data_IF_414153961789
#
_entry.id   IF_414153961789
#
_cell.length_a   1.000
_cell.length_b   1.000
_cell.length_c   1.000
_cell.angle_alpha   90.00
_cell.angle_beta   90.00
_cell.angle_gamma   90.00
#
_symmetry.space_group_name_H-M   'P 1'
#
loop_
_entity.id
_entity.type
_entity.pdbx_description
1 polymer ?
#
# COMPACT_ATOMS: atom_id res chain seq x y z
N UNK A 1 3.70 26.81 -20.67
CA UNK A 1 4.30 25.52 -20.42
C UNK A 1 5.75 25.19 -19.48
N UNK A 2 6.52 24.18 -19.36
CA UNK A 2 7.51 24.40 -18.82
C UNK A 2 8.43 23.10 -19.15
N UNK A 3 9.98 22.93 -19.56
CA UNK A 3 10.00 21.93 -20.24
C UNK A 3 11.68 21.82 -19.27
N UNK A 4 12.11 20.44 -19.34
CA UNK A 4 13.08 20.32 -18.80
C UNK A 4 14.45 19.65 -20.05
N UNK A 5 15.66 19.29 -20.37
CA UNK A 5 16.44 19.02 -21.03
C UNK A 5 17.11 18.05 -20.22
N UNK A 6 17.16 16.91 -20.25
CA UNK A 6 17.97 15.83 -19.81
C UNK A 6 18.71 15.63 -20.26
N UNK A 7 20.83 15.19 -19.93
CA UNK A 7 21.66 14.86 -20.90
C UNK A 7 21.11 13.28 -21.40
N UNK A 8 20.34 12.58 -20.33
CA UNK A 8 20.41 11.15 -21.03
C UNK A 8 18.99 10.81 -20.35
N UNK A 9 18.15 10.60 -20.91
CA UNK A 9 16.59 9.91 -20.26
C UNK A 9 16.04 8.08 -20.84
N UNK A 10 15.96 7.57 -19.45
CA UNK A 10 15.60 6.45 -19.71
C UNK A 10 14.03 6.21 -20.08
N UNK A 11 13.92 5.92 -21.55
CA UNK A 11 12.75 5.87 -22.03
C UNK A 11 11.46 4.41 -22.05
N UNK A 12 12.30 3.53 -21.40
CA UNK A 12 11.38 2.02 -21.03
C UNK A 12 12.58 0.96 -21.89
N UNK A 13 13.55 1.61 -22.41
CA UNK A 13 14.61 1.03 -23.49
C UNK A 13 15.43 -0.07 -23.01
N UNK A 14 16.67 -0.88 -23.38
CA UNK A 14 17.75 -1.60 -23.06
C UNK A 14 18.83 -0.49 -22.47
N UNK A 15 18.63 0.82 -23.21
CA UNK A 15 19.71 2.03 -23.46
C UNK A 15 19.36 3.53 -22.70
N UNK A 16 19.59 4.32 -22.37
CA UNK A 16 18.93 5.75 -22.67
C UNK A 16 19.73 6.59 -23.76
N UNK A 17 18.54 7.47 -24.05
CA UNK A 17 18.52 8.33 -24.67
C UNK A 17 19.11 9.66 -24.67
N UNK A 18 20.29 9.85 -25.36
CA UNK A 18 20.85 11.54 -25.02
C UNK A 18 19.93 12.67 -25.54
N UNK A 19 20.27 13.96 -24.67
CA UNK A 19 19.88 15.39 -25.31
C UNK A 19 18.22 14.97 -25.25
N UNK A 20 17.39 15.01 -24.30
CA UNK A 20 16.37 14.62 -24.18
C UNK A 20 15.33 15.73 -24.08
N UNK A 21 14.31 16.63 -24.14
CA UNK A 21 13.69 17.47 -23.77
C UNK A 21 11.99 16.55 -23.11
N UNK A 22 12.11 17.24 -22.47
CA UNK A 22 10.29 16.58 -21.63
C UNK A 22 9.66 17.77 -21.14
N UNK A 23 8.44 18.03 -21.75
CA UNK A 23 7.48 18.99 -21.81
C UNK A 23 6.63 18.67 -20.85
N UNK A 24 5.91 19.80 -20.13
CA UNK A 24 5.25 19.69 -19.14
C UNK A 24 3.69 20.24 -19.55
N UNK A 25 3.08 20.27 -19.20
CA UNK A 25 1.41 20.51 -19.45
C UNK A 25 0.47 20.37 -18.05
N UNK A 26 0.33 21.34 -16.99
CA UNK A 26 -0.92 21.17 -16.01
C UNK A 26 -0.22 19.79 -15.29
N UNK A 27 0.77 19.45 -14.97
CA UNK A 27 1.57 18.57 -14.25
C UNK A 27 1.88 17.62 -14.84
N UNK A 28 1.34 16.66 -16.16
CA UNK A 28 1.34 16.15 -16.86
C UNK A 28 2.58 16.27 -18.04
N UNK A 29 3.79 15.06 -18.65
CA UNK A 29 4.34 14.90 -19.31
C UNK A 29 3.18 15.38 -20.94
N UNK A 30 3.66 16.36 -21.50
CA UNK A 30 3.15 16.49 -22.71
C UNK A 30 3.98 16.12 -24.20
N UNK A 31 4.95 16.14 -24.10
CA UNK A 31 6.29 15.87 -25.12
C UNK A 31 7.45 14.93 -24.76
N UNK A 32 7.78 14.10 -25.34
CA UNK A 32 9.01 13.34 -24.97
C UNK A 32 9.60 13.07 -26.02
N UNK A 33 10.84 13.96 -26.14
CA UNK A 33 11.49 14.33 -27.93
C UNK A 33 13.23 13.76 -27.49
N UNK A 34 13.57 13.26 -27.96
CA UNK A 34 15.46 12.51 -27.71
C UNK A 34 16.38 12.97 -28.92
N UNK A 35 17.24 13.84 -28.84
CA UNK A 35 18.20 13.76 -30.01
C UNK A 35 18.02 15.58 -30.08
N UNK A 36 17.41 16.17 -29.27
CA UNK A 36 16.67 17.59 -29.69
C UNK A 36 18.05 18.65 -28.29
N UNK A 37 18.57 19.76 -28.97
CA UNK A 37 19.30 20.39 -28.40
C UNK A 37 18.48 21.29 -27.36
N UNK A 38 19.35 21.64 -26.10
CA UNK A 38 18.85 22.59 -25.15
C UNK A 38 18.45 23.60 -25.85
N UNK A 39 17.35 24.44 -25.18
CA UNK A 39 16.75 25.77 -25.62
C UNK A 39 17.07 26.62 -24.25
N UNK A 40 17.27 27.77 -24.34
CA UNK A 40 17.45 28.73 -22.76
C UNK A 40 16.10 28.86 -22.04
N UNK A 41 15.00 28.19 -22.17
CA UNK A 41 13.84 28.07 -21.18
C UNK A 41 14.46 26.45 -20.55
N UNK A 42 14.87 26.05 -21.21
CA UNK A 42 14.80 24.51 -20.24
C UNK A 42 15.99 24.36 -19.40
N UNK A 43 15.00 24.02 -17.90
CA UNK A 43 15.74 23.52 -16.92
C UNK A 43 16.55 22.24 -17.51
N UNK A 44 18.00 22.42 -17.10
CA UNK A 44 18.97 21.55 -17.74
C UNK A 44 19.34 20.60 -16.58
N UNK A 45 19.08 19.40 -16.52
CA UNK A 45 19.54 18.26 -15.66
C UNK A 45 20.62 17.45 -15.91
N UNK A 46 21.87 17.23 -15.68
CA UNK A 46 22.60 16.82 -15.90
C UNK A 46 22.64 15.04 -15.58
N UNK A 47 23.29 14.21 -16.42
CA UNK A 47 23.49 12.75 -15.74
C UNK A 47 21.88 12.40 -16.47
N UNK A 48 20.97 10.98 -16.09
CA UNK A 48 19.71 10.27 -16.26
C UNK A 48 18.76 10.44 -15.54
N UNK A 49 18.04 10.95 -15.91
CA UNK A 49 16.34 11.07 -16.14
C UNK A 49 15.51 9.80 -15.97
N UNK A 50 14.98 9.14 -14.97
CA UNK A 50 13.68 8.28 -15.01
C UNK A 50 13.06 8.38 -14.59
N UNK A 51 12.01 7.98 -15.07
CA UNK A 51 10.36 7.60 -14.32
C UNK A 51 10.73 7.68 -12.33
N UNK A 52 10.24 8.04 -11.87
CA UNK A 52 10.19 7.71 -10.23
C UNK A 52 9.64 6.84 -9.85
N UNK A 53 10.00 6.27 -8.84
CA UNK A 53 9.17 4.44 -8.04
C UNK A 53 8.45 4.90 -7.57
N UNK A 54 7.98 3.84 -7.76
CA UNK A 54 6.47 3.69 -7.13
C UNK A 54 6.86 2.25 -5.90
N UNK A 55 6.26 2.67 -5.04
CA UNK A 55 6.62 2.00 -3.41
C UNK A 55 5.31 1.24 -3.42
N UNK A 56 4.93 -0.05 -4.29
CA UNK A 56 3.50 -0.23 -3.92
C UNK A 56 2.68 -1.05 -2.24
N UNK A 57 3.63 -1.04 -1.84
CA UNK A 57 3.08 -1.52 -0.27
C UNK A 57 4.14 -0.95 1.02
N UNK A 58 3.52 0.10 2.06
CA UNK A 58 4.00 0.39 2.90
C UNK A 58 3.23 0.57 4.46
N UNK A 59 3.86 0.45 5.44
CA UNK A 59 3.40 1.00 6.73
C UNK A 59 4.22 2.23 7.05
N UNK A 60 3.83 3.10 7.48
CA UNK A 60 4.56 4.53 7.33
C UNK A 60 5.11 4.04 9.19
N UNK A 61 4.29 3.47 9.96
CA UNK A 61 4.57 3.67 11.71
C UNK A 61 5.86 2.36 11.58
N UNK A 62 5.75 1.58 10.64
CA UNK A 62 6.67 0.39 11.18
C UNK A 62 8.08 1.02 11.21
N UNK A 63 8.21 2.25 10.59
CA UNK A 63 9.59 3.06 10.76
C UNK A 63 10.53 3.10 11.64
N UNK A 64 9.72 3.59 12.77
CA UNK A 64 10.10 3.13 14.12
C UNK A 64 10.30 2.23 14.52
N UNK A 65 10.09 0.89 13.77
CA UNK A 65 10.36 -0.42 14.23
C UNK A 65 12.54 -0.79 13.79
N UNK A 66 12.28 0.13 12.50
CA UNK A 66 13.65 -0.12 12.11
C UNK A 66 15.35 0.13 12.97
N UNK A 67 15.80 -1.19 12.59
CA UNK A 67 16.70 -1.43 13.58
C UNK A 67 16.69 -1.96 14.72
N UNK A 68 15.50 -2.21 15.49
CA UNK A 68 15.23 -2.21 16.99
C UNK A 68 14.81 -3.49 17.23
N UNK A 69 14.52 -4.68 16.27
CA UNK A 69 13.71 -6.10 16.19
C UNK A 69 14.58 -6.74 16.32
N UNK A 70 15.97 -6.90 16.60
CA UNK A 70 17.04 -7.89 15.94
C UNK A 70 17.53 -8.22 16.85
N UNK A 71 16.83 -7.88 18.54
CA UNK A 71 17.04 -9.15 19.45
C UNK A 71 16.27 -10.13 19.55
N UNK A 72 16.94 -11.62 19.81
CA UNK A 72 16.39 -12.84 19.62
C UNK A 72 16.73 -13.31 18.40
N UNK A 73 16.40 -14.62 18.46
CA UNK A 73 16.83 -15.31 17.15
C UNK A 73 15.51 -15.24 15.81
N UNK A 74 15.17 -14.09 15.67
CA UNK A 74 14.36 -12.88 14.59
C UNK A 74 12.75 -13.95 14.67
N UNK A 75 12.55 -13.62 15.98
CA UNK A 75 10.67 -14.43 16.33
C UNK A 75 10.05 -13.36 15.76
N UNK A 76 9.08 -13.69 14.60
CA UNK A 76 8.05 -12.88 14.04
C UNK A 76 7.36 -12.35 15.17
N UNK A 77 6.48 -13.35 15.92
CA UNK A 77 5.59 -12.66 17.30
C UNK A 77 6.30 -11.76 18.38
N UNK A 78 7.61 -11.52 18.38
CA UNK A 78 8.38 -10.72 19.66
C UNK A 78 8.42 -9.54 18.58
N UNK A 79 8.55 -9.39 17.32
CA UNK A 79 8.48 -8.10 16.88
C UNK A 79 7.32 -7.49 16.40
N UNK A 80 6.11 -8.36 16.32
CA UNK A 80 4.41 -8.07 16.54
C UNK A 80 4.31 -7.78 17.21
N UNK A 81 4.67 -8.06 18.63
CA UNK A 81 4.65 -7.35 20.13
C UNK A 81 5.24 -5.74 20.30
N UNK A 82 6.20 -5.53 19.58
CA UNK A 82 6.84 -3.80 19.51
C UNK A 82 5.87 -3.36 18.62
N UNK A 83 5.74 -4.33 17.46
CA UNK A 83 4.57 -3.45 16.54
C UNK A 83 3.59 -2.67 17.05
N UNK A 84 2.58 -3.93 17.45
CA UNK A 84 1.84 -3.03 18.28
C UNK A 84 1.64 -2.11 19.40
N UNK A 85 2.99 -2.27 20.29
CA UNK A 85 3.35 -1.19 21.25
C UNK A 85 3.20 -0.05 20.68
N UNK A 86 4.15 0.34 19.13
CA UNK A 86 4.14 1.61 18.52
C UNK A 86 2.50 2.32 18.13
N UNK A 87 2.07 1.13 17.55
CA UNK A 87 0.57 1.13 16.72
C UNK A 87 -0.58 1.80 17.77
N UNK A 88 -0.34 1.04 19.34
CA UNK A 88 -1.52 2.00 20.51
C UNK A 88 -0.36 3.26 20.94
N UNK A 89 -0.05 3.71 20.91
CA UNK A 89 1.03 4.81 20.83
C UNK A 89 0.87 5.98 20.23
N UNK A 90 0.57 5.93 18.69
CA UNK A 90 0.34 6.82 17.82
C UNK A 90 -1.23 7.55 18.08
N UNK A 91 -1.15 8.61 18.08
CA UNK A 91 -1.77 10.35 17.91
C UNK A 91 -1.74 10.94 16.70
N UNK A 92 -2.95 11.33 16.02
CA UNK A 92 -2.85 12.11 15.18
C UNK A 92 -1.53 12.82 14.92
N UNK A 93 -1.34 13.40 15.45
CA UNK A 93 -0.08 14.79 15.77
C UNK A 93 1.29 14.09 15.36
N UNK A 94 1.51 12.80 16.30
CA UNK A 94 2.80 12.60 16.34
C UNK A 94 2.86 11.15 15.10
N UNK A 95 1.86 10.92 14.62
CA UNK A 95 1.52 9.83 13.29
C UNK A 95 2.14 11.02 12.25
N UNK A 96 1.19 11.71 12.01
CA UNK A 96 1.47 12.90 11.41
C UNK A 96 3.57 13.53 11.26
N UNK A 97 3.82 13.58 11.91
CA UNK A 97 5.24 13.61 11.95
C UNK A 97 6.16 12.75 11.61
N UNK A 98 5.48 11.22 12.17
CA UNK A 98 6.39 10.28 11.35
C UNK A 98 6.45 10.12 10.27
N UNK A 99 4.81 9.69 9.98
CA UNK A 99 4.43 9.31 8.48
C UNK A 99 5.34 10.49 7.37
N UNK A 100 5.20 11.69 8.34
CA UNK A 100 5.84 13.03 6.66
C UNK A 100 7.45 12.57 6.43
N UNK A 101 8.03 12.25 7.98
CA UNK A 101 9.64 12.27 7.56
C UNK A 101 9.60 10.68 7.16
N UNK A 102 8.67 9.86 7.22
CA UNK A 102 8.95 8.43 6.12
C UNK A 102 8.94 9.16 4.85
N UNK A 103 7.71 9.56 4.54
CA UNK A 103 7.65 10.11 2.95
C UNK A 103 8.53 11.20 2.22
N UNK A 104 9.22 12.02 3.52
CA UNK A 104 10.11 12.86 2.61
C UNK A 104 11.62 11.78 2.73
N UNK A 105 11.91 10.32 3.43
CA UNK A 105 13.19 10.04 3.36
C UNK A 105 12.50 8.76 1.39
N UNK A 106 11.34 8.86 1.42
CA UNK A 106 10.93 7.65 0.21
C UNK A 106 11.38 9.05 -1.04
N UNK A 107 10.87 10.34 -1.07
CA UNK A 107 10.99 11.22 -1.96
C UNK A 107 12.52 11.25 -2.04
N UNK A 108 13.24 11.68 -1.17
CA UNK A 108 14.91 11.85 -0.94
C UNK A 108 15.47 10.31 -2.53
N UNK A 109 14.98 9.83 -1.93
CA UNK A 109 15.02 8.05 -2.33
C UNK A 109 14.70 7.20 -3.69
N UNK A 110 13.75 8.99 -4.32
CA UNK A 110 13.24 8.78 -5.41
C UNK A 110 11.93 8.18 -6.04
N UNK A 111 11.62 7.75 -5.15
CA UNK A 111 9.78 7.36 -4.54
C UNK A 111 8.65 8.69 -4.83
N UNK A 112 8.58 8.71 -5.82
CA UNK A 112 7.53 9.63 -6.27
C UNK A 112 6.02 9.17 -5.99
N UNK A 113 5.48 7.82 -5.87
CA UNK A 113 4.41 7.42 -5.59
C UNK A 113 4.66 6.16 -4.50
N UNK A 114 3.60 6.47 -3.10
CA UNK A 114 3.05 5.04 -2.44
C UNK A 114 1.94 4.47 -2.33
N UNK A 115 2.42 3.50 -1.92
CA UNK A 115 0.71 2.41 -1.48
C UNK A 115 1.06 2.43 -0.16
N UNK A 116 0.41 3.26 0.56
CA UNK A 116 -0.06 3.51 2.12
C UNK A 116 -0.88 2.48 3.17
N UNK A 117 -0.52 1.19 3.14
CA UNK A 117 -1.48 0.27 3.54
C UNK A 117 -1.98 0.30 5.53
N UNK A 118 -2.91 0.85 5.44
CA UNK A 118 -2.86 2.12 6.50
C UNK A 118 -4.37 1.37 7.33
N UNK A 119 -3.64 1.01 8.60
CA UNK A 119 -4.61 0.02 9.49
C UNK A 119 -4.84 0.74 10.73
N UNK A 120 -4.14 1.77 11.20
CA UNK A 120 -4.23 2.48 12.27
C UNK A 120 -4.95 4.09 12.32
N UNK A 121 -7.32 3.10 12.86
CA UNK A 121 -8.03 4.04 12.31
C UNK A 121 -8.64 4.49 13.63
N UNK A 122 -8.36 3.79 15.13
CA UNK A 122 -9.10 4.30 16.31
C UNK A 122 -8.83 5.08 16.99
N UNK A 123 -8.86 5.78 17.87
CA UNK A 123 -8.17 6.36 19.28
C UNK A 123 -7.04 5.29 19.83
N UNK A 124 -6.74 5.51 21.16
CA UNK A 124 -6.02 4.62 21.99
C UNK A 124 -6.71 3.74 22.65
N UNK A 125 -7.74 4.11 23.03
CA UNK A 125 -9.08 3.34 23.69
C UNK A 125 -9.80 2.40 22.96
N UNK A 126 -9.73 2.37 21.22
CA UNK A 126 -10.36 1.81 20.10
C UNK A 126 -11.59 2.33 19.90
N UNK A 127 -11.98 3.70 20.54
CA UNK A 127 -13.13 4.05 20.11
C UNK A 127 -12.91 5.00 18.64
N UNK A 128 -13.94 5.72 17.72
CA UNK A 128 -13.38 6.42 17.27
C UNK A 128 -13.43 7.60 17.33
N UNK A 129 -12.62 8.40 16.47
CA UNK A 129 -12.45 9.99 16.60
C UNK A 129 -14.06 10.28 15.80
N UNK A 130 -14.42 11.52 16.65
CA UNK A 130 -15.30 12.42 15.55
C UNK A 130 -15.61 12.32 14.31
N UNK A 131 -14.00 12.37 13.55
CA UNK A 131 -13.75 12.05 12.52
C UNK A 131 -13.68 10.33 12.30
N UNK A 132 -14.11 9.19 11.81
CA UNK A 132 -14.00 8.01 11.68
C UNK A 132 -12.58 7.91 10.79
N UNK A 133 -12.32 8.60 10.08
CA UNK A 133 -10.94 8.72 9.02
C UNK A 133 -10.01 9.92 9.43
N UNK A 134 -9.93 10.28 10.72
CA UNK A 134 -8.75 11.22 11.24
C UNK A 134 -7.48 10.84 10.97
N UNK A 135 -7.21 9.17 11.46
CA UNK A 135 -6.06 9.06 10.92
C UNK A 135 -5.41 8.61 9.82
N UNK A 136 -6.25 8.20 8.85
CA UNK A 136 -6.27 8.24 7.19
C UNK A 136 -5.84 9.64 6.61
N UNK A 137 -6.72 10.44 7.19
CA UNK A 137 -6.58 11.68 6.92
C UNK A 137 -4.97 12.68 6.96
N UNK A 138 -4.62 12.29 8.52
CA UNK A 138 -3.12 12.45 8.86
C UNK A 138 -2.25 11.30 7.57
N UNK A 139 -2.01 11.03 7.06
CA UNK A 139 -1.27 9.84 6.26
C UNK A 139 -1.43 10.83 4.85
N UNK A 140 -2.47 11.79 4.65
CA UNK A 140 -2.85 12.13 3.42
C UNK A 140 -2.16 13.68 3.63
N UNK A 141 -2.14 14.45 4.74
CA UNK A 141 -1.57 15.75 4.91
C UNK A 141 -0.45 15.00 4.70
N UNK A 142 0.68 14.08 5.74
CA UNK A 142 1.81 13.72 5.66
C UNK A 142 2.53 13.64 4.33
N UNK A 143 1.62 13.13 3.10
CA UNK A 143 2.30 12.67 2.11
C UNK A 143 2.14 13.85 1.36
N UNK A 144 1.47 14.79 1.42
CA UNK A 144 0.95 16.48 0.51
C UNK A 144 2.43 17.05 1.37
N UNK A 145 2.72 16.98 2.45
CA UNK A 145 4.20 17.89 3.15
C UNK A 145 5.02 17.33 2.73
N UNK A 146 5.40 16.01 2.40
CA UNK A 146 6.30 15.31 1.71
C UNK A 146 6.49 15.52 0.00
N UNK A 147 5.34 15.89 -0.34
CA UNK A 147 5.69 16.26 -2.02
C UNK A 147 5.39 14.81 -2.76
N UNK A 148 4.88 13.71 -2.07
CA UNK A 148 5.05 12.52 -2.73
C UNK A 148 3.22 11.92 -3.13
N UNK A 149 3.37 11.38 -3.99
CA UNK A 149 1.48 11.01 -4.61
C UNK A 149 1.55 9.93 -3.39
N UNK A 150 0.46 9.53 -3.48
CA UNK A 150 -0.51 8.64 -2.24
C UNK A 150 -1.35 7.85 -2.57
N UNK A 151 -1.90 6.41 -2.46
CA UNK A 151 -2.63 5.83 -2.81
C UNK A 151 -2.83 5.69 -1.41
N UNK A 152 -3.97 6.04 -0.68
CA UNK A 152 -4.20 5.41 0.50
C UNK A 152 -5.17 4.16 0.36
N UNK A 153 -4.44 3.05 1.22
CA UNK A 153 -5.53 1.74 0.82
C UNK A 153 -5.40 1.52 2.21
N UNK A 154 -7.20 1.72 2.66
CA UNK A 154 -7.90 1.55 3.89
C UNK A 154 -7.67 0.48 3.92
N UNK A 155 -7.32 -0.07 5.55
CA UNK A 155 -7.25 -1.20 5.35
C UNK A 155 -8.69 -2.55 6.81
N UNK A 156 -9.47 -3.33 5.73
CA UNK A 156 -10.51 -3.31 6.33
C UNK A 156 -9.22 -4.89 7.35
N UNK A 157 -9.76 -4.83 9.10
CA UNK A 157 -9.31 -5.81 9.45
C UNK A 157 -10.86 -6.28 10.40
N UNK A 158 -11.49 -7.33 10.11
CA UNK A 158 -12.37 -7.85 10.63
C UNK A 158 -12.12 -8.81 12.31
N UNK A 159 -11.63 -9.71 11.72
CA UNK A 159 -11.59 -10.84 12.44
C UNK A 159 -9.62 -11.21 13.02
N UNK A 160 -10.00 -11.91 14.31
CA UNK A 160 -8.21 -12.25 14.90
C UNK A 160 -7.85 -13.44 14.27
N UNK A 161 -8.37 -14.31 13.43
CA UNK A 161 -7.78 -15.25 12.80
C UNK A 161 -9.56 -16.35 12.27
N UNK A 162 -9.25 -17.33 11.55
CA UNK A 162 -9.58 -18.27 10.40
C UNK A 162 -10.71 -19.09 11.06
N UNK A 163 -10.52 -19.21 12.40
CA UNK A 163 -11.58 -20.68 13.31
C UNK A 163 -12.38 -19.56 14.04
N UNK A 164 -12.72 -18.62 13.99
CA UNK A 164 -13.78 -17.26 14.74
C UNK A 164 -12.48 -17.14 16.25
N UNK A 165 -11.45 -17.19 15.89
CA UNK A 165 -10.93 -16.41 16.87
C UNK A 165 -11.17 -14.78 17.01
N UNK A 166 -11.33 -14.20 18.31
CA UNK A 166 -11.65 -12.43 18.19
C UNK A 166 -10.50 -11.67 18.08
N UNK A 167 -10.67 -10.79 18.29
CA UNK A 167 -9.07 -9.65 17.98
C UNK A 167 -8.91 -9.35 19.19
N UNK A 168 -7.36 -9.53 19.53
CA UNK A 168 -6.94 -8.87 20.47
C UNK A 168 -7.15 -7.89 21.10
N UNK A 169 -7.03 -7.04 22.27
CA UNK A 169 -6.84 -5.87 23.32
C UNK A 169 -5.94 -4.54 22.19
N UNK A 170 -4.65 -5.26 21.95
CA UNK A 170 -3.75 -4.98 20.90
C UNK A 170 -4.22 -4.32 19.52
N UNK A 171 -5.12 -5.30 19.14
CA UNK A 171 -5.53 -4.59 17.58
C UNK A 171 -6.67 -3.93 17.64
N UNK A 172 -6.72 -3.41 19.06
CA UNK A 172 -8.33 -2.74 18.93
C UNK A 172 -8.83 -0.91 18.04
N UNK A 173 -7.01 -0.86 17.94
CA UNK A 173 -7.20 0.65 16.71
C UNK A 173 -7.55 0.29 15.51
N UNK A 174 -7.56 -1.10 14.93
CA UNK A 174 -7.79 -1.53 13.56
C UNK A 174 -8.85 -2.39 12.87
N UNK A 175 -9.64 -1.87 13.83
CA UNK A 175 -10.85 -3.35 13.34
C UNK A 175 -12.23 -2.19 13.51
N UNK A 176 -12.98 -2.00 12.25
CA UNK A 176 -14.66 -1.94 12.22
C UNK A 176 -14.88 -3.16 12.64
N UNK A 177 -15.91 -3.20 13.37
CA UNK A 177 -17.20 -3.53 14.22
C UNK A 177 -17.54 -5.11 12.86
N UNK A 178 -18.14 -4.36 11.57
CA UNK A 178 -18.43 -4.83 10.61
C UNK A 178 -18.18 -4.56 9.32
N UNK A 179 -18.57 -5.45 8.57
CA UNK A 179 -17.86 -4.76 6.26
C UNK A 179 -18.76 -4.04 6.10
N UNK A 180 -19.95 -3.99 6.43
CA UNK A 180 -20.59 -2.55 5.93
C UNK A 180 -19.91 -0.85 6.96
N UNK A 181 -19.87 -1.18 8.21
CA UNK A 181 -19.04 -0.47 9.15
C UNK A 181 -17.72 0.26 7.68
N UNK A 182 -17.01 -0.60 8.11
CA UNK A 182 -15.40 -0.50 7.43
C UNK A 182 -16.09 0.28 5.60
N UNK A 183 -16.77 -0.49 5.04
CA UNK A 183 -17.74 0.27 3.37
C UNK A 183 -18.13 1.49 3.31
N UNK A 184 -18.54 1.84 4.43
CA UNK A 184 -19.23 3.51 4.73
C UNK A 184 -18.00 4.02 5.23
N UNK A 185 -16.89 4.42 5.88
CA UNK A 185 -16.00 4.65 6.39
C UNK A 185 -15.24 5.21 5.14
N UNK A 186 -14.86 3.91 4.07
CA UNK A 186 -14.06 3.80 3.25
C UNK A 186 -14.61 4.53 1.95
N UNK A 187 -16.23 4.63 1.98
CA UNK A 187 -16.79 5.39 1.17
C UNK A 187 -16.66 7.04 1.77
N UNK A 188 -16.40 7.68 2.75
CA UNK A 188 -16.34 8.75 3.30
C UNK A 188 -15.55 9.43 2.90
N UNK A 189 -14.05 8.49 2.73
CA UNK A 189 -13.24 8.81 2.33
C UNK A 189 -12.93 9.87 0.77
N UNK A 190 -14.07 9.77 0.13
CA UNK A 190 -14.45 9.64 -1.26
C UNK A 190 -13.41 8.92 -2.52
N UNK A 191 -12.85 9.99 -3.64
CA UNK A 191 -12.20 9.32 -4.80
C UNK A 191 -10.91 10.11 -4.69
N UNK A 192 -10.54 11.13 -3.85
CA UNK A 192 -9.21 12.02 -4.14
C UNK A 192 -9.18 12.82 -4.86
N UNK A 193 -7.75 12.65 -4.88
CA UNK A 193 -7.45 13.93 -6.42
C UNK A 193 -6.32 13.50 -7.52
N UNK A 194 -5.46 14.62 -7.49
CA UNK A 194 -4.21 14.45 -8.35
C UNK A 194 -3.23 14.04 -7.82
N UNK A 195 -2.72 14.21 -6.15
CA UNK A 195 -2.25 13.56 -5.49
C UNK A 195 -2.02 12.75 -4.51
N UNK A 196 -3.45 12.02 -4.49
CA UNK A 196 -3.97 11.34 -3.52
C UNK A 196 -4.88 10.82 -4.07
N UNK A 197 -5.15 8.73 -4.06
CA UNK A 197 -6.27 8.23 -4.30
C UNK A 197 -6.40 6.72 -3.12
N UNK A 198 -8.11 6.94 -3.66
CA UNK A 198 -8.32 5.98 -2.42
C UNK A 198 -8.57 3.74 -2.53
N UNK A 199 -7.91 3.61 -2.00
CA UNK A 199 -7.76 1.83 -2.44
C UNK A 199 -8.36 1.37 -1.07
N UNK A 200 -8.86 0.07 -1.84
CA UNK A 200 -9.15 -1.17 -0.57
C UNK A 200 -8.26 -2.08 -0.36
N UNK A 201 -8.20 -2.47 1.41
CA UNK A 201 -7.19 -3.52 1.81
C UNK A 201 -7.63 -4.69 2.91
N UNK A 202 -8.25 -5.37 2.15
CA UNK A 202 -8.67 -6.38 3.30
C UNK A 202 -7.25 -7.17 3.71
N UNK A 203 -7.11 -6.64 4.84
CA UNK A 203 -5.93 -6.94 5.60
C UNK A 203 -4.97 -8.07 5.36
N UNK A 204 -5.63 -9.28 5.13
CA UNK A 204 -5.51 -10.69 4.76
C UNK A 204 -6.82 -11.50 5.32
N UNK A 205 -6.59 -12.66 4.54
CA UNK A 205 -7.84 -13.87 4.76
C UNK A 205 -8.19 -14.40 5.81
N UNK A 206 -7.27 -14.32 7.32
CA UNK A 206 -6.84 -14.36 8.66
C UNK A 206 -8.32 -13.16 9.07
N UNK A 207 -7.93 -12.19 8.44
CA UNK A 207 -8.75 -10.98 8.94
C UNK A 207 -9.70 -10.85 8.29
N UNK A 208 -10.44 -10.69 6.98
CA UNK A 208 -11.48 -10.45 6.30
C UNK A 208 -11.73 -12.23 5.52
N UNK A 209 -12.99 -12.52 5.67
CA UNK A 209 -13.39 -13.94 5.28
C UNK A 209 -13.80 -13.79 3.86
N UNK A 210 -14.32 -15.10 3.38
CA UNK A 210 -14.10 -15.25 1.74
C UNK A 210 -15.86 -14.73 1.50
N UNK A 211 -16.51 -14.12 2.74
CA UNK A 211 -18.31 -13.49 2.11
C UNK A 211 -18.11 -12.21 2.00
N UNK A 212 -16.69 -11.66 3.30
CA UNK A 212 -16.85 -10.49 3.46
C UNK A 212 -15.72 -10.19 1.88
N UNK A 213 -14.88 -10.54 1.70
CA UNK A 213 -14.03 -10.42 0.57
C UNK A 213 -14.49 -10.23 -1.07
N UNK A 214 -15.85 -11.11 -1.00
CA UNK A 214 -16.68 -11.01 -1.77
C UNK A 214 -17.65 -10.00 -2.38
N UNK A 215 -17.92 -9.47 -0.80
CA UNK A 215 -18.74 -7.78 -0.72
C UNK A 215 -17.97 -6.92 -0.99
N UNK A 216 -16.02 -6.73 -0.85
CA UNK A 216 -15.46 -6.29 -1.29
C UNK A 216 -15.35 -5.86 -2.72
N UNK A 217 -15.24 -6.79 -3.19
CA UNK A 217 -15.14 -7.68 -4.63
C UNK A 217 -15.95 -6.56 -5.56
N UNK A 218 -17.64 -6.93 -5.08
CA UNK A 218 -18.87 -5.91 -5.83
C UNK A 218 -18.41 -4.31 -5.43
N UNK A 219 -18.18 -4.19 -4.27
CA UNK A 219 -17.95 -2.70 -4.08
C UNK A 219 -16.55 -1.94 -4.82
N UNK A 220 -16.16 -2.38 -4.61
CA UNK A 220 -14.07 -2.09 -5.69
C UNK A 220 -15.09 -0.69 -6.60
N UNK A 221 -15.81 -1.23 -7.00
CA UNK A 221 -15.87 0.40 -8.44
C UNK A 221 -14.63 1.14 -8.55
N UNK A 222 -13.22 0.01 -9.90
CA UNK A 222 -12.48 0.56 -10.38
C UNK A 222 -11.45 1.03 -9.37
N UNK A 223 -11.67 1.01 -7.83
CA UNK A 223 -10.86 1.51 -6.84
C UNK A 223 -9.87 0.15 -7.06
N UNK A 224 -7.94 0.47 -6.71
CA UNK A 224 -7.32 -0.74 -6.28
C UNK A 224 -7.74 -1.57 -5.21
N UNK A 225 -7.28 -2.91 -5.44
CA UNK A 225 -7.80 -3.49 -4.17
C UNK A 225 -6.13 -4.36 -3.61
N UNK A 226 -5.52 -3.97 -2.67
CA UNK A 226 -4.36 -4.77 -1.97
C UNK A 226 -4.45 -5.21 -1.05
N UNK A 227 -3.90 -6.55 -0.55
CA UNK A 227 -4.15 -7.92 0.30
C UNK A 227 -2.94 -8.31 0.59
N UNK A 228 -2.42 -8.68 2.28
CA UNK A 228 -1.62 -9.91 2.36
C UNK A 228 -1.85 -11.21 2.06
N UNK A 229 -1.31 -11.99 1.33
CA UNK A 229 -1.51 -13.44 0.67
C UNK A 229 -0.11 -14.33 0.59
N UNK A 230 -0.61 -15.32 1.35
CA UNK A 230 0.58 -16.52 1.44
C UNK A 230 2.01 -15.74 1.53
N UNK A 231 2.30 -14.86 2.55
CA UNK A 231 3.36 -14.66 3.60
C UNK A 231 4.25 -15.41 3.64
N UNK A 232 3.79 -16.08 5.09
CA UNK A 232 3.83 -17.27 5.88
C UNK A 232 3.38 -18.68 5.37
N UNK A 233 4.14 -19.90 5.44
CA UNK A 233 3.56 -21.32 5.43
C UNK A 233 2.38 -21.54 6.49
N UNK A 234 2.85 -21.13 7.25
CA UNK A 234 2.09 -21.04 8.08
C UNK A 234 0.65 -20.87 8.43
N UNK A 235 0.09 -19.34 7.48
CA UNK A 235 -1.11 -18.65 7.22
C UNK A 235 -1.77 -19.69 6.12
N UNK A 236 -0.67 -20.21 5.42
CA UNK A 236 -1.73 -21.47 4.17
C UNK A 236 -1.65 -22.34 4.94
N UNK A 237 -1.28 -23.10 6.00
CA UNK A 237 -1.54 -24.07 6.50
C UNK A 237 -3.21 -23.89 7.46
N UNK A 238 -2.84 -22.59 7.67
CA UNK A 238 -4.12 -22.60 8.83
C UNK A 238 -5.47 -22.14 7.78
N UNK A 239 -5.14 -21.61 6.41
CA UNK A 239 -6.10 -21.59 5.41
C UNK A 239 -6.51 -22.55 5.00
N UNK A 240 -6.20 -23.92 4.69
CA UNK A 240 -6.50 -24.88 4.04
C UNK A 240 -7.13 -26.02 5.09
N UNK A 241 -6.69 -25.95 6.35
CA UNK A 241 -7.22 -26.50 7.34
C UNK A 241 -8.40 -26.09 7.58
N UNK A 242 -8.89 -24.62 7.51
CA UNK A 242 -10.20 -23.99 7.86
C UNK A 242 -11.25 -24.14 6.87
N UNK A 243 -10.84 -23.93 5.16
CA UNK A 243 -11.47 -23.84 4.45
C UNK A 243 -11.43 -25.05 3.16
N UNK A 244 -10.00 -25.43 3.26
CA UNK A 244 -9.76 -26.61 2.36
C UNK A 244 -9.25 -25.83 0.98
N UNK A 245 -8.67 -24.32 1.29
CA UNK A 245 -8.26 -24.18 0.02
C UNK A 245 -7.27 -22.99 0.52
N UNK A 246 -6.29 -22.59 -0.53
CA UNK A 246 -5.35 -21.76 0.10
C UNK A 246 -5.83 -20.27 -0.15
N UNK A 247 -5.16 -19.06 0.59
CA UNK A 247 -5.35 -18.03 0.62
C UNK A 247 -5.46 -17.27 -0.57
N UNK A 248 -5.19 -17.72 -1.83
CA UNK A 248 -4.96 -17.10 -3.54
C UNK A 248 -6.59 -17.97 -3.95
N UNK A 249 -6.72 -18.94 -3.74
CA UNK A 249 -7.84 -19.81 -4.10
C UNK A 249 -9.31 -19.20 -3.28
N UNK A 250 -9.08 -18.50 -2.22
CA UNK A 250 -10.14 -17.81 -1.38
C UNK A 250 -10.77 -16.56 -2.40
N UNK A 251 -9.23 -15.68 -2.45
CA UNK A 251 -9.42 -14.98 -2.93
C UNK A 251 -10.19 -15.13 -4.83
N UNK A 252 -9.78 -16.06 -5.06
CA UNK A 252 -10.73 -16.47 -6.35
C UNK A 252 -11.96 -16.69 -6.56
N UNK A 253 -12.55 -17.33 -5.55
CA UNK A 253 -14.06 -17.70 -5.33
C UNK A 253 -14.30 -16.50 -4.72
N UNK A 254 -13.94 -15.65 -4.32
CA UNK A 254 -14.62 -14.50 -3.68
C UNK A 254 -14.77 -13.58 -5.17
N UNK A 255 -14.61 -13.80 -6.25
CA UNK A 255 -13.86 -12.87 -7.59
C UNK A 255 -13.46 -11.67 -6.89
N UNK A 256 -11.85 -11.44 -6.37
CA UNK A 256 -11.70 -10.26 -5.45
C UNK A 256 -10.29 -10.28 -6.55
N UNK A 257 -10.03 -11.49 -7.17
CA UNK A 257 -8.73 -11.23 -8.54
C UNK A 257 -8.88 -10.40 -9.89
N UNK A 258 -8.26 -10.08 -10.28
CA UNK A 258 -8.24 -9.27 -11.11
C UNK A 258 -7.04 -7.99 -11.41
N UNK A 259 -7.00 -7.26 -12.41
CA UNK A 259 -5.97 -6.11 -12.78
C UNK A 259 -5.91 -5.23 -11.72
N UNK A 260 -7.46 -4.90 -10.97
CA UNK A 260 -7.23 -4.37 -9.79
C UNK A 260 -6.73 -4.40 -8.49
N UNK A 261 -6.26 -5.72 -8.83
CA UNK A 261 -5.67 -6.11 -7.58
C UNK A 261 -4.26 -6.31 -7.46
N UNK A 262 -3.45 -6.34 -5.85
CA UNK A 262 -2.13 -6.22 -6.00
C UNK A 262 -1.77 -7.26 -4.64
N UNK A 263 -1.64 -8.31 -4.88
CA UNK A 263 -1.20 -9.73 -4.12
C UNK A 263 0.17 -9.17 -3.53
N UNK A 264 0.15 -8.62 -1.99
CA UNK A 264 1.10 -8.20 -1.27
C UNK A 264 1.92 -9.49 -1.33
N UNK A 265 3.16 -9.88 -0.96
CA UNK A 265 4.47 -10.95 -0.70
C UNK A 265 4.14 -12.28 -1.87
N UNK A 266 2.88 -12.28 -2.06
CA UNK A 266 2.37 -13.43 -2.57
C UNK A 266 4.04 -14.48 -2.61
N UNK A 267 4.41 -15.34 -1.77
CA UNK A 267 5.68 -15.82 -1.53
C UNK A 267 5.58 -17.68 -1.28
N UNK A 268 4.80 -17.58 -1.14
CA UNK A 268 4.31 -19.23 -0.54
C UNK A 268 3.28 -20.09 -1.68
N UNK A 269 3.57 -19.66 -3.08
CA UNK A 269 2.07 -20.27 -4.14
C UNK A 269 2.38 -21.42 -3.84
N UNK A 270 1.18 -22.30 -4.18
CA UNK A 270 0.96 -23.81 -5.23
C UNK A 270 1.24 -23.24 -6.87
N UNK A 271 1.69 -23.85 -7.59
CA UNK A 271 1.76 -24.11 -9.43
C UNK A 271 0.20 -23.24 -9.57
N UNK A 272 -1.06 -23.88 -9.28
CA UNK A 272 -2.63 -23.45 -9.26
C UNK A 272 -2.65 -21.81 -8.78
N UNK A 273 -1.88 -21.38 -7.39
CA UNK A 273 -1.98 -20.27 -7.04
C UNK A 273 -1.35 -19.10 -7.73
N UNK A 274 -0.41 -19.72 -8.64
CA UNK A 274 -0.04 -18.76 -9.77
C UNK A 274 -0.58 -18.84 -10.72
N UNK A 275 -1.09 -20.00 -11.18
CA UNK A 275 -1.69 -20.30 -12.78
C UNK A 275 -2.73 -19.19 -12.31
N UNK A 276 -3.63 -19.01 -11.20
CA UNK A 276 -4.63 -18.00 -10.90
C UNK A 276 -3.84 -16.76 -11.17
N UNK A 277 -3.48 -16.09 -10.24
CA UNK A 277 -2.78 -14.99 -10.54
C UNK A 277 -2.59 -14.38 -11.54
N UNK A 278 -1.64 -15.14 -12.72
CA UNK A 278 -1.61 -15.05 -13.84
C UNK A 278 -2.56 -14.99 -14.93
N UNK A 279 -3.76 -15.66 -14.77
CA UNK A 279 -4.82 -15.77 -15.25
C UNK A 279 -5.85 -14.10 -15.35
N UNK A 280 -5.73 -14.35 -14.08
CA UNK A 280 -6.25 -12.88 -13.18
C UNK A 280 -6.32 -12.02 -13.71
N UNK A 281 -4.49 -11.36 -14.28
CA UNK A 281 -3.92 -10.33 -14.49
C UNK A 281 -3.69 -9.63 -13.09
N UNK A 282 -3.63 -10.14 -12.05
CA UNK A 282 -3.47 -10.07 -10.51
C UNK A 282 -2.17 -9.52 -10.34
N UNK A 283 -1.72 -8.36 -9.87
CA UNK A 283 -0.31 -7.93 -9.79
C UNK A 283 0.30 -8.54 -8.21
N UNK A 284 1.58 -9.32 -8.36
CA UNK A 284 2.28 -9.22 -7.27
C UNK A 284 3.15 -8.70 -7.00
N UNK A 285 3.35 -8.08 -5.68
CA UNK A 285 4.09 -6.91 -4.74
C UNK A 285 4.95 -7.77 -3.81
N UNK A 286 6.03 -8.19 -4.17
CA UNK A 286 7.33 -8.50 -3.55
C UNK A 286 7.78 -7.32 -2.66
N UNK A 287 8.00 -7.58 -1.51
CA UNK A 287 8.66 -7.14 -0.11
C UNK A 287 10.52 -7.71 0.42
N UNK A 288 11.14 -7.80 -1.06
CA UNK A 288 12.74 -8.79 -0.45
C UNK A 288 13.25 -8.43 0.82
N UNK A 289 12.98 -7.39 1.33
CA UNK A 289 13.51 -6.91 2.91
C UNK A 289 12.39 -7.35 4.01
N UNK A 290 11.39 -8.07 3.56
CA UNK A 290 10.60 -7.99 4.70
C UNK A 290 10.53 -9.56 5.24
#
# INVERSE_FOLDING_TARGET
MSSIHAQYAWLGGASCSANVRITFANGLISAIEPDIAPSASDSRIAGVVMPGFVNAHSHAFHRALRGRTHSGLGDFWAWRTLMYQVANRLTPENYLTLATAVFSEMALAGITHVGEFHYVHHQQNGNQYDDPNEMGKVIIEAAHRAGIRLTLLDVAYLHGGLNGEKLGDEQKRFYDTTIDQWLQRVQELGTGNDMYSIGLAPHSVRAVHQAELAQIAKFRNDRVVHIHISEQPAENSACIKATGRTPTQLLSDANLLGSFTTAVHATHLTAEDISLLGKSKTTACFCPTT
#
